data_IF_312214463280
#
_entry.id   IF_312214463280
#
_cell.length_a   1.000
_cell.length_b   1.000
_cell.length_c   1.000
_cell.angle_alpha   90.00
_cell.angle_beta   90.00
_cell.angle_gamma   90.00
#
_symmetry.space_group_name_H-M   'P 1'
#
loop_
_entity.id
_entity.type
_entity.pdbx_description
1 polymer ?
#
# COMPACT_ATOMS: atom_id res chain seq x y z
N UNK A 1 18.86 -3.01 20.77
CA UNK A 1 17.45 -3.60 20.86
C UNK A 1 17.83 -4.35 20.07
N UNK A 2 17.37 -5.91 20.03
CA UNK A 2 17.73 -6.99 18.82
C UNK A 2 17.11 -6.28 17.82
N UNK A 3 17.60 -7.19 16.61
CA UNK A 3 17.31 -7.23 14.91
C UNK A 3 15.68 -6.87 14.64
N UNK A 4 15.38 -8.09 15.24
CA UNK A 4 13.86 -8.14 15.03
C UNK A 4 13.16 -6.80 15.62
N UNK A 5 13.22 -6.24 16.40
CA UNK A 5 12.57 -5.29 17.22
C UNK A 5 12.53 -3.86 16.17
N UNK A 6 13.80 -3.94 15.61
CA UNK A 6 14.23 -2.76 14.95
C UNK A 6 13.40 -3.06 13.38
N UNK A 7 12.91 -4.46 13.03
CA UNK A 7 12.49 -4.47 11.46
C UNK A 7 11.12 -4.17 11.73
N UNK A 8 10.07 -4.50 13.12
CA UNK A 8 8.51 -4.39 13.34
C UNK A 8 8.55 -3.09 13.52
N UNK A 9 9.81 -2.11 13.91
CA UNK A 9 9.80 -0.77 14.28
C UNK A 9 9.31 0.14 13.53
N UNK A 10 10.35 -0.78 12.30
CA UNK A 10 10.30 -0.16 10.75
C UNK A 10 8.94 0.04 9.95
N UNK A 11 8.38 -1.88 9.86
CA UNK A 11 7.15 -1.70 9.71
C UNK A 11 5.78 -0.59 10.32
N UNK A 12 6.02 -0.51 11.52
CA UNK A 12 5.13 0.47 12.36
C UNK A 12 5.28 1.76 11.60
N UNK A 13 6.38 2.26 11.27
CA UNK A 13 6.87 3.81 10.79
C UNK A 13 6.70 3.45 9.72
N UNK A 14 7.00 2.71 8.39
CA UNK A 14 5.97 2.28 7.61
C UNK A 14 4.77 2.64 6.85
N UNK A 15 4.04 2.15 7.85
CA UNK A 15 2.45 1.66 8.33
C UNK A 15 2.13 3.54 8.74
N UNK A 16 2.69 4.21 9.38
CA UNK A 16 2.59 5.40 9.99
C UNK A 16 2.74 6.40 8.70
N UNK A 17 3.78 6.29 8.19
CA UNK A 17 3.91 7.27 6.82
C UNK A 17 2.71 7.04 6.17
N UNK A 18 2.48 5.78 5.20
CA UNK A 18 1.39 5.42 4.43
C UNK A 18 0.02 6.02 5.13
N UNK A 19 -0.54 6.05 6.22
CA UNK A 19 -1.52 6.69 6.85
C UNK A 19 -1.81 8.15 6.97
N UNK A 20 -0.42 9.07 7.37
CA UNK A 20 0.13 10.19 6.90
C UNK A 20 -0.17 10.58 5.67
N UNK A 21 0.54 10.29 5.04
CA UNK A 21 0.61 10.56 2.98
C UNK A 21 -0.54 10.38 2.81
N UNK A 22 -1.47 9.50 3.25
CA UNK A 22 -2.46 9.39 2.58
C UNK A 22 -3.58 10.30 2.93
N UNK A 23 -3.61 10.20 4.24
CA UNK A 23 -4.52 11.37 4.65
C UNK A 23 -4.19 13.11 4.36
N UNK A 24 -2.72 13.05 4.00
CA UNK A 24 -2.51 14.51 3.53
C UNK A 24 -2.89 14.75 1.92
N UNK A 25 -3.60 12.97 0.98
CA UNK A 25 -3.98 13.57 0.07
C UNK A 25 -5.63 13.93 -0.05
N UNK A 26 -5.79 13.09 0.95
CA UNK A 26 -7.04 13.86 1.35
C UNK A 26 -8.24 14.99 0.51
N UNK A 27 -7.56 16.48 0.95
CA UNK A 27 -7.91 17.43 0.41
C UNK A 27 -7.97 17.21 -1.04
N UNK A 28 -7.31 16.54 -2.03
CA UNK A 28 -6.82 16.80 -3.58
C UNK A 28 -7.23 15.80 -3.81
N UNK A 29 -7.41 14.75 -3.34
CA UNK A 29 -8.82 13.59 -3.89
C UNK A 29 -9.99 13.99 -3.31
N UNK A 30 -10.56 14.70 -2.59
CA UNK A 30 -11.90 15.35 -2.43
C UNK A 30 -12.41 16.26 -4.07
N UNK A 31 -11.11 16.97 -4.85
CA UNK A 31 -11.29 17.57 -5.65
C UNK A 31 -12.05 16.88 -7.11
N UNK A 32 -11.53 15.40 -6.75
CA UNK A 32 -11.76 14.30 -7.98
C UNK A 32 -13.68 13.99 -8.04
N UNK A 33 -13.58 14.21 -9.71
CA UNK A 33 -15.40 14.30 -9.72
C UNK A 33 -16.07 12.53 -9.25
N UNK A 34 -15.06 11.66 -9.22
CA UNK A 34 -15.55 10.49 -8.42
C UNK A 34 -14.86 9.71 -7.26
N UNK A 35 -15.73 9.25 -6.35
CA UNK A 35 -15.17 8.26 -5.56
C UNK A 35 -13.85 7.39 -6.31
N UNK A 36 -14.23 6.26 -7.32
CA UNK A 36 -13.70 5.55 -7.46
C UNK A 36 -12.16 6.52 -7.92
N UNK A 37 -12.25 7.26 -8.56
CA UNK A 37 -11.00 7.85 -8.77
C UNK A 37 -10.18 8.25 -7.38
N UNK A 38 -10.96 8.33 -6.29
CA UNK A 38 -10.86 8.57 -5.29
C UNK A 38 -9.44 7.55 -4.13
N UNK A 39 -10.40 6.52 -4.48
CA UNK A 39 -9.66 5.06 -4.18
C UNK A 39 -8.38 4.80 -5.06
N UNK A 40 -8.63 4.92 -6.71
CA UNK A 40 -7.56 4.84 -7.01
C UNK A 40 -6.00 5.33 -6.89
N UNK A 41 -6.30 6.88 -6.81
CA UNK A 41 -5.08 7.74 -6.00
C UNK A 41 -4.16 7.74 -5.12
N UNK A 42 -4.91 6.56 -4.09
CA UNK A 42 -3.96 6.78 -2.98
C UNK A 42 -3.03 5.15 -3.45
N UNK A 43 -3.38 4.35 -4.56
CA UNK A 43 -2.37 3.05 -5.15
C UNK A 43 -1.01 3.44 -4.97
N UNK A 44 -0.11 4.67 -5.74
CA UNK A 44 0.81 4.95 -5.73
C UNK A 44 1.57 5.11 -3.92
N UNK A 45 0.87 5.79 -3.05
CA UNK A 45 1.53 5.71 -1.67
C UNK A 45 1.62 4.48 -1.00
N UNK A 46 0.67 3.89 -1.09
CA UNK A 46 0.61 2.63 -0.58
C UNK A 46 1.69 1.61 -1.32
N UNK A 47 1.88 1.74 -2.31
CA UNK A 47 2.71 1.08 -3.30
C UNK A 47 4.40 1.22 -2.58
N UNK A 48 4.59 2.37 -2.49
CA UNK A 48 5.89 3.50 -2.10
C UNK A 48 5.99 2.97 -0.41
N UNK A 49 4.89 3.01 0.35
CA UNK A 49 5.59 2.67 1.39
C UNK A 49 5.59 1.68 1.83
N UNK A 50 4.77 0.64 1.05
CA UNK A 50 5.20 -1.07 0.96
C UNK A 50 6.42 -1.74 0.66
N UNK A 51 6.66 -1.17 -0.27
CA UNK A 51 7.97 -1.32 -1.18
C UNK A 51 9.10 -0.83 0.16
N UNK A 52 9.14 0.07 0.24
CA UNK A 52 10.43 0.87 0.85
C UNK A 52 9.89 0.07 2.34
N UNK A 53 9.27 -0.25 3.08
CA UNK A 53 9.46 -1.29 4.07
C UNK A 53 9.66 -2.14 4.03
N UNK A 54 8.96 -2.93 3.05
CA UNK A 54 8.94 -4.62 2.42
C UNK A 54 10.95 -4.62 2.43
N UNK A 55 11.73 -3.48 1.95
CA UNK A 55 13.17 -3.59 1.41
C UNK A 55 14.27 -3.12 2.43
N UNK A 56 13.14 -2.97 3.17
CA UNK A 56 13.49 -1.92 4.76
C UNK A 56 14.30 -3.29 5.79
N UNK A 57 13.65 -4.35 5.84
CA UNK A 57 12.79 -5.39 6.72
C UNK A 57 13.46 -6.72 6.06
N UNK A 58 13.71 -7.67 7.52
CA UNK A 58 14.08 -8.96 7.28
C UNK A 58 13.13 -9.87 7.32
N UNK A 59 12.12 -9.64 7.63
CA UNK A 59 10.78 -10.33 7.89
C UNK A 59 10.06 -10.84 6.47
N UNK A 60 9.91 -12.40 7.05
CA UNK A 60 9.59 -13.17 5.61
C UNK A 60 8.29 -12.39 5.17
N UNK A 61 6.99 -12.42 6.07
CA UNK A 61 5.52 -12.30 6.04
C UNK A 61 5.34 -10.22 6.35
N UNK A 62 6.26 -9.88 6.10
CA UNK A 62 6.07 -8.15 6.57
C UNK A 62 5.05 -7.73 5.50
N UNK A 63 5.20 -7.79 4.71
CA UNK A 63 3.61 -7.47 3.70
C UNK A 63 2.63 -7.41 4.59
N UNK A 64 1.98 -9.15 4.52
CA UNK A 64 0.73 -8.97 6.02
C UNK A 64 0.78 -8.37 7.03
N UNK A 65 1.92 -8.27 7.85
CA UNK A 65 2.29 -7.29 9.26
C UNK A 65 1.94 -5.88 8.45
N UNK A 66 2.62 -5.47 7.99
CA UNK A 66 2.05 -4.00 7.08
C UNK A 66 0.38 -4.28 6.57
N UNK A 67 -0.31 -4.90 6.08
CA UNK A 67 -1.61 -4.79 5.45
C UNK A 67 -2.25 -4.53 6.94
N UNK A 68 -2.32 -5.87 7.84
CA UNK A 68 -2.85 -6.15 9.07
C UNK A 68 -2.67 -5.15 9.90
N UNK A 69 -1.73 -4.03 10.05
CA UNK A 69 -1.55 -3.05 11.35
C UNK A 69 -2.31 -1.85 10.33
N UNK A 70 -1.85 -1.45 9.05
CA UNK A 70 -2.82 -0.91 8.08
C UNK A 70 -4.49 -0.72 8.04
N UNK A 71 -4.39 -1.50 7.79
CA UNK A 71 -5.96 -2.24 7.75
C UNK A 71 -6.65 -2.11 9.24
N UNK A 72 -5.86 -2.20 10.36
CA UNK A 72 -6.20 -1.96 11.97
C UNK A 72 -6.34 -0.87 12.42
N UNK A 73 -5.37 -0.03 11.94
CA UNK A 73 -5.43 1.64 11.73
C UNK A 73 -6.76 2.11 11.23
N UNK A 74 -6.94 1.42 9.94
CA UNK A 74 -8.01 2.26 8.95
C UNK A 74 -9.68 1.96 9.31
N UNK A 75 -9.38 0.48 9.86
CA UNK A 75 -11.04 0.13 10.51
C UNK A 75 -11.41 0.45 11.15
N UNK A 76 -10.99 1.72 12.39
CA UNK A 76 -11.47 2.63 13.28
C UNK A 76 -12.16 3.79 12.82
N UNK A 77 -11.74 3.70 11.43
CA UNK A 77 -13.04 4.85 10.36
C UNK A 77 -13.73 4.28 9.56
N UNK A 78 -13.06 2.91 8.62
CA UNK A 78 -14.35 2.10 8.05
C UNK A 78 -14.00 0.62 8.29
N UNK A 79 -14.90 -0.13 9.25
CA UNK A 79 -14.74 -1.39 9.75
C UNK A 79 -13.97 -2.42 8.45
N UNK A 80 -15.07 -2.35 7.30
CA UNK A 80 -14.44 -3.29 6.01
C UNK A 80 -13.07 -3.45 5.70
N UNK A 81 -12.44 -1.82 5.76
CA UNK A 81 -10.97 -1.86 5.15
C UNK A 81 -10.17 -2.57 5.72
N UNK A 82 -10.21 -3.19 6.68
CA UNK A 82 -9.34 -4.02 7.68
C UNK A 82 -9.22 -5.53 6.67
N UNK A 83 -9.68 -6.17 5.90
CA UNK A 83 -10.36 -7.47 4.78
C UNK A 83 -10.22 -6.46 3.55
N UNK A 84 -9.79 -5.39 2.94
CA UNK A 84 -9.49 -4.73 2.00
C UNK A 84 -7.88 -4.57 2.10
N UNK A 85 -7.33 -4.71 2.92
CA UNK A 85 -6.01 -4.25 3.23
C UNK A 85 -4.74 -5.91 3.70
N UNK A 86 -5.93 -6.17 4.60
CA UNK A 86 -5.47 -8.10 4.66
C UNK A 86 -5.23 -8.51 3.33
N UNK A 87 -6.83 -8.88 2.50
CA UNK A 87 -6.74 -9.91 1.30
C UNK A 87 -5.82 -10.13 0.30
N UNK A 88 -5.16 -8.06 -0.20
CA UNK A 88 -4.29 -8.13 -1.16
C UNK A 88 -3.20 -8.60 -0.83
N UNK A 89 -2.31 -7.89 1.27
CA UNK A 89 -1.18 -8.56 1.41
C UNK A 89 -0.72 -10.16 1.15
N UNK A 90 -2.13 -11.11 1.92
CA UNK A 90 -1.79 -12.55 1.53
C UNK A 90 -1.78 -12.95 0.12
N UNK A 91 -2.20 -12.19 -0.84
CA UNK A 91 -2.03 -12.80 -2.50
C UNK A 91 -0.82 -12.20 -3.01
N UNK A 92 -0.38 -11.15 -2.32
CA UNK A 92 0.84 -11.02 -2.35
C UNK A 92 2.19 -11.50 -2.17
N UNK A 93 1.64 -11.88 -0.86
CA UNK A 93 2.66 -12.81 0.18
C UNK A 93 2.81 -14.16 -1.01
N UNK A 94 1.46 -14.36 -1.50
CA UNK A 94 1.57 -15.77 -1.81
C UNK A 94 2.06 -16.10 -3.28
N UNK A 95 1.64 -15.26 -4.10
CA UNK A 95 1.77 -15.20 -5.53
C UNK A 95 3.12 -14.62 -6.18
N UNK A 96 3.91 -13.23 -5.45
CA UNK A 96 4.74 -13.14 -5.33
C UNK A 96 6.19 -12.85 -4.08
N UNK A 97 7.60 -13.35 -5.47
CA UNK A 97 8.32 -13.73 -4.17
C UNK A 97 9.01 -12.39 -3.86
N UNK A 98 8.99 -11.64 -5.13
CA UNK A 98 10.04 -10.35 -4.46
C UNK A 98 8.84 -9.06 -4.51
N UNK A 99 9.95 -7.98 -3.53
CA UNK A 99 8.81 -7.21 -2.39
C UNK A 99 8.41 -6.40 -3.47
N UNK A 100 9.20 -6.14 -4.49
CA UNK A 100 8.36 -4.87 -5.54
C UNK A 100 6.94 -5.58 -6.28
N UNK A 101 6.72 -6.77 -6.13
CA UNK A 101 5.14 -7.90 -6.84
C UNK A 101 4.57 -7.54 -5.88
N UNK A 102 4.78 -7.96 -4.62
CA UNK A 102 4.41 -7.51 -3.36
C UNK A 102 3.36 -6.45 -3.19
N UNK A 103 4.00 -5.41 -3.05
CA UNK A 103 3.78 -4.01 -2.73
C UNK A 103 2.93 -3.89 -4.37
N UNK A 104 2.88 -4.18 -5.48
CA UNK A 104 2.49 -3.43 -6.60
C UNK A 104 1.05 -4.32 -6.28
N UNK A 105 0.63 -6.01 -5.84
CA UNK A 105 -0.51 -6.24 -6.05
C UNK A 105 -1.25 -5.48 -4.54
N UNK A 106 -0.70 -5.63 -3.59
CA UNK A 106 -1.02 -5.17 -2.09
C UNK A 106 -1.83 -3.73 -2.31
N UNK A 107 -1.39 -2.98 -3.34
CA UNK A 107 -2.03 -1.51 -3.58
C UNK A 107 -3.08 -1.88 -4.68
N UNK A 108 -3.08 -2.74 -5.82
CA UNK A 108 -3.48 -2.32 -6.86
C UNK A 108 -4.94 -3.32 -6.96
N UNK A 109 -4.97 -4.34 -5.84
CA UNK A 109 -6.14 -5.11 -5.19
C UNK A 109 -6.97 -4.37 -4.84
N UNK A 110 -6.76 -3.03 -3.58
CA UNK A 110 -7.60 -2.38 -2.69
C UNK A 110 -8.81 -1.82 -3.44
N UNK A 111 -8.69 -1.45 -4.77
CA UNK A 111 -9.57 -0.55 -5.15
C UNK A 111 -10.19 -1.81 -5.84
N UNK A 112 -9.92 -2.98 -6.44
CA UNK A 112 -11.35 -4.24 -6.86
C UNK A 112 -11.81 -4.36 -5.39
N UNK A 113 -11.38 -4.86 -4.76
CA UNK A 113 -11.85 -5.53 -3.22
C UNK A 113 -12.76 -4.11 -2.49
N UNK A 114 -12.68 -2.93 -2.56
CA UNK A 114 -13.53 -1.81 -2.24
C UNK A 114 -14.94 -1.62 -2.88
N UNK A 115 -14.36 -2.04 -3.77
CA UNK A 115 -16.04 -1.57 -5.41
C UNK A 115 -16.75 -2.30 -4.89
N UNK A 116 -17.11 -3.33 -4.80
CA UNK A 116 -18.58 -4.16 -4.65
C UNK A 116 -19.00 -3.11 -2.96
N UNK A 117 -17.82 -2.55 -2.27
CA UNK A 117 -18.61 -1.85 -1.24
C UNK A 117 -19.19 -0.90 -1.29
N UNK A 118 -18.55 0.08 -2.24
CA UNK A 118 -19.07 1.45 -2.98
C UNK A 118 -19.99 1.44 -3.81
N UNK A 119 -20.69 0.19 -4.68
CA UNK A 119 -21.02 0.34 -6.07
C UNK A 119 -21.91 -1.24 -5.93
N UNK A 120 -22.98 -1.37 -5.68
CA UNK A 120 -23.81 -2.75 -5.85
C UNK A 120 -23.19 -3.71 -6.81
N UNK A 121 -22.72 -4.72 -6.63
CA UNK A 121 -22.95 -5.61 -8.24
C UNK A 121 -23.65 -5.91 -9.43
N UNK A 122 -25.22 -5.23 -9.18
CA UNK A 122 -26.19 -5.09 -9.89
C UNK A 122 -26.03 -3.70 -10.88
N UNK A 123 -25.32 -2.93 -10.91
CA UNK A 123 -24.84 -1.75 -11.02
C UNK A 123 -24.64 -2.06 -12.62
N UNK A 124 -25.30 -1.52 -13.81
CA UNK A 124 -24.71 -1.48 -14.84
C UNK A 124 -23.62 -0.78 -14.91
N UNK A 125 -22.95 -1.95 -16.17
CA UNK A 125 -20.96 -1.24 -16.06
C UNK A 125 -20.28 -2.04 -15.00
N UNK A 126 -20.58 -2.23 -13.72
CA UNK A 126 -19.77 -2.84 -12.13
C UNK A 126 -18.62 -3.38 -12.84
N UNK A 127 -18.61 -4.67 -14.15
CA UNK A 127 -17.64 -5.19 -14.10
C UNK A 127 -16.77 -4.44 -14.96
N UNK A 128 -17.27 -3.63 -15.93
CA UNK A 128 -16.18 -2.83 -16.56
C UNK A 128 -15.61 -1.57 -15.76
N UNK A 129 -16.07 -0.91 -14.79
CA UNK A 129 -15.67 -0.19 -13.75
C UNK A 129 -14.62 -1.44 -13.00
N UNK A 130 -14.71 -2.30 -12.66
CA UNK A 130 -14.02 -3.26 -11.95
C UNK A 130 -12.66 -3.53 -12.51
N UNK A 131 -12.86 -3.52 -14.28
CA UNK A 131 -11.76 -3.98 -15.13
C UNK A 131 -10.64 -2.80 -14.84
N UNK A 132 -10.93 -1.89 -15.53
CA UNK A 132 -10.36 -0.90 -15.81
C UNK A 132 -9.66 -0.10 -14.40
N UNK A 133 -10.63 -0.03 -13.33
CA UNK A 133 -10.08 0.71 -12.10
C UNK A 133 -9.32 -0.35 -11.65
N UNK A 134 -8.91 -1.53 -11.83
CA UNK A 134 -7.94 -2.56 -11.99
C UNK A 134 -6.78 -2.37 -12.56
N UNK A 135 -7.04 -1.96 -13.94
CA UNK A 135 -5.69 -1.97 -15.11
C UNK A 135 -5.18 -0.22 -14.58
N UNK A 136 -6.23 0.78 -14.47
CA UNK A 136 -6.07 1.97 -13.74
C UNK A 136 -4.49 2.36 -12.46
N UNK A 137 -5.11 1.12 -11.40
CA UNK A 137 -4.57 1.21 -10.44
C UNK A 137 -2.83 0.37 -10.08
N UNK A 138 -2.91 -0.70 -11.30
CA UNK A 138 -2.00 -1.50 -11.47
C UNK A 138 -0.93 -0.67 -12.04
N UNK A 139 -1.54 0.46 -13.28
CA UNK A 139 -0.61 0.86 -13.99
C UNK A 139 -0.37 2.20 -12.89
N UNK A 140 -0.37 3.03 -12.36
CA UNK A 140 0.19 3.46 -11.15
C UNK A 140 0.79 3.05 -10.06
N UNK A 141 0.47 1.65 -9.92
CA UNK A 141 1.06 1.57 -8.90
C UNK A 141 2.73 1.17 -9.55
N UNK A 142 2.54 0.79 -10.33
CA UNK A 142 3.91 0.03 -11.14
C UNK A 142 4.54 1.30 -11.85
N UNK A 143 4.33 2.24 -11.86
CA UNK A 143 4.85 4.20 -11.94
C UNK A 143 5.12 4.15 -10.54
N UNK A 144 4.36 4.28 -9.43
CA UNK A 144 4.89 4.82 -8.12
C UNK A 144 6.42 3.63 -7.52
N UNK A 145 6.18 1.93 -8.37
CA UNK A 145 7.37 1.46 -8.18
C UNK A 145 8.33 2.00 -8.93
N UNK A 146 8.60 2.55 -10.00
CA UNK A 146 10.05 2.77 -10.21
C UNK A 146 10.30 4.34 -9.74
N UNK A 147 9.29 5.32 -9.62
CA UNK A 147 9.56 6.54 -8.57
C UNK A 147 10.61 5.99 -7.51
N UNK A 148 9.59 4.90 -6.54
CA UNK A 148 10.02 4.34 -5.27
C UNK A 148 11.63 3.52 -5.03
N UNK A 149 11.91 2.76 -6.83
CA UNK A 149 13.34 2.14 -6.92
C UNK A 149 14.13 3.66 -7.03
N UNK A 150 13.43 4.78 -7.93
CA UNK A 150 15.19 6.07 -8.14
C UNK A 150 14.36 6.78 -6.52
N UNK A 151 14.02 6.76 -5.60
CA UNK A 151 13.77 7.25 -3.93
C UNK A 151 15.13 6.55 -3.52
N UNK A 152 14.81 4.96 -3.29
CA UNK A 152 15.17 4.26 -2.05
C UNK A 152 16.85 4.16 -2.03
N UNK A 153 17.71 4.69 -3.38
CA UNK A 153 19.46 4.85 -2.60
C UNK A 153 19.36 5.93 -1.92
N UNK A 154 18.76 7.19 -2.00
CA UNK A 154 19.18 8.35 -1.24
C UNK A 154 18.19 8.01 0.45
N UNK A 155 17.24 7.56 0.59
CA UNK A 155 16.62 7.07 1.22
C UNK A 155 17.79 5.93 2.40
N UNK A 156 17.86 5.22 1.39
CA UNK A 156 19.20 3.88 2.65
C UNK A 156 20.64 4.32 2.70
N UNK A 157 21.80 5.64 1.72
CA UNK A 157 22.21 6.33 2.11
C UNK A 157 22.23 7.10 3.32
N UNK A 158 20.69 7.39 3.33
CA UNK A 158 20.63 8.00 4.79
C UNK A 158 21.13 7.21 5.87
N UNK A 159 20.65 6.22 6.16
CA UNK A 159 20.63 5.24 6.66
C UNK A 159 22.07 4.25 7.39
N UNK A 160 22.77 4.40 6.43
CA UNK A 160 23.84 3.57 6.45
C UNK A 160 25.05 4.83 6.81
N UNK A 161 24.68 6.07 6.42
CA UNK A 161 25.21 7.20 7.41
C UNK A 161 25.40 7.36 8.77
N UNK A 162 24.75 7.09 8.94
CA UNK A 162 24.05 6.73 10.70
C UNK A 162 24.42 5.66 11.21
N UNK A 163 24.91 4.44 10.64
CA UNK A 163 25.20 3.24 11.31
C UNK A 163 26.84 2.93 11.01
N UNK A 164 27.39 4.44 10.70
CA UNK A 164 28.96 4.38 10.99
C UNK A 164 29.24 5.19 11.97
N UNK A 165 28.11 5.76 12.75
CA UNK A 165 28.27 6.86 13.77
C UNK A 165 27.59 6.21 15.00
N UNK A 166 27.21 4.94 15.01
CA UNK A 166 27.10 4.12 16.74
C UNK A 166 27.98 3.03 16.51
#
# INVERSE_FOLDING_TARGET
MGSKNRDYLRIVMGVVIAVILGGMLIPFVRMLPTPAMMGIMQAPIYTICAYLTLESVRIKHAIILFGSLLGLILSIFMPYIFFVTVIPAILGHLFFKKSSGKAVVFASMQFNLMLPIIMPLDTPNFWLFSLFGFIASLTLSILALVFAKQIKPRILKGQLANEEKN
#
